data_IF_953356318609
#
_entry.id   IF_953356318609
#
_cell.length_a   1.000
_cell.length_b   1.000
_cell.length_c   1.000
_cell.angle_alpha   90.00
_cell.angle_beta   90.00
_cell.angle_gamma   90.00
#
_symmetry.space_group_name_H-M   'P 1'
#
loop_
_entity.id
_entity.type
_entity.pdbx_description
1 polymer ?
#
# COMPACT_ATOMS: atom_id res chain seq x y z
N UNK A 1 5.61 18.09 -8.18
CA UNK A 1 5.41 16.74 -7.17
C UNK A 1 3.83 15.55 -7.49
N UNK A 2 4.18 14.91 -7.84
CA UNK A 2 3.03 13.61 -8.39
C UNK A 2 2.80 12.98 -7.11
N UNK A 3 1.56 13.32 -6.53
CA UNK A 3 0.86 12.45 -5.61
C UNK A 3 0.33 10.60 -6.08
N UNK A 4 0.74 9.37 -5.88
CA UNK A 4 0.70 8.40 -6.55
C UNK A 4 0.23 7.75 -4.58
N UNK A 5 -1.10 7.21 -5.43
CA UNK A 5 -2.03 6.98 -4.68
C UNK A 5 -1.99 4.90 -4.71
N UNK A 6 -1.81 4.18 -4.15
CA UNK A 6 -1.45 2.66 -4.06
C UNK A 6 -2.67 2.58 -3.00
N UNK A 7 -3.89 1.17 -3.88
CA UNK A 7 -4.79 0.69 -3.16
C UNK A 7 -4.95 -0.38 -2.88
N UNK A 8 -5.18 -1.28 -2.03
CA UNK A 8 -5.07 -2.35 -1.68
C UNK A 8 -6.50 -3.18 -1.75
N UNK A 9 -6.69 -4.23 -2.65
CA UNK A 9 -7.59 -5.02 -2.87
C UNK A 9 -7.98 -5.97 -2.64
N UNK A 10 -8.62 -6.44 -2.25
CA UNK A 10 -9.00 -8.53 -1.99
C UNK A 10 -10.40 -8.99 -2.62
N UNK A 11 -10.11 -9.85 -2.96
CA UNK A 11 -11.39 -11.22 -3.20
C UNK A 11 -12.00 -11.46 -2.11
N UNK A 12 -11.28 -11.60 -0.95
CA UNK A 12 -12.64 -11.84 0.27
C UNK A 12 -12.85 -10.80 0.82
N UNK A 13 -14.31 -11.12 1.10
CA UNK A 13 -14.83 -10.69 1.63
C UNK A 13 -14.14 -10.25 3.60
N UNK A 14 -14.21 -8.95 3.95
CA UNK A 14 -13.48 -8.71 5.32
C UNK A 14 -14.29 -8.41 6.07
N UNK A 15 -14.68 -9.28 7.04
CA UNK A 15 -15.34 -8.85 8.04
C UNK A 15 -14.83 -8.17 9.40
N UNK A 16 -15.18 -6.99 9.82
CA UNK A 16 -15.04 -6.39 11.05
C UNK A 16 -13.56 -5.28 10.45
N UNK A 17 -12.45 -4.49 11.83
CA UNK A 17 -11.91 -4.16 12.06
C UNK A 17 -10.35 -4.82 11.24
N UNK A 18 -9.82 -4.44 10.24
CA UNK A 18 -8.36 -5.19 9.63
C UNK A 18 -7.55 -3.99 9.23
N UNK A 19 -5.65 -4.37 9.61
CA UNK A 19 -4.98 -4.15 9.17
C UNK A 19 -4.29 -3.89 8.04
N UNK A 20 -4.04 -2.93 6.84
CA UNK A 20 -3.73 -2.67 5.92
C UNK A 20 -2.02 -2.81 6.64
N UNK A 21 -1.17 -3.85 5.74
CA UNK A 21 0.34 -3.60 5.79
C UNK A 21 0.98 -3.45 4.39
N UNK A 22 1.75 -2.64 4.64
CA UNK A 22 2.60 -1.98 3.25
C UNK A 22 3.68 -2.19 2.73
N UNK A 23 4.11 -3.07 1.77
CA UNK A 23 5.88 -3.45 1.60
C UNK A 23 6.20 -3.25 0.90
N UNK A 24 7.61 -2.85 0.16
CA UNK A 24 8.46 -2.62 -1.11
C UNK A 24 9.42 -3.24 -1.08
N UNK A 25 9.89 -4.27 -1.95
CA UNK A 25 10.65 -5.20 -2.10
C UNK A 25 10.76 -6.06 -0.94
N UNK A 26 9.60 -6.70 -0.60
CA UNK A 26 9.13 -7.58 0.69
C UNK A 26 9.84 -6.43 2.10
N UNK A 27 10.54 -5.38 1.94
CA UNK A 27 10.57 -4.61 3.34
C UNK A 27 9.35 -3.87 3.73
N UNK A 28 8.59 -3.45 5.01
CA UNK A 28 7.60 -2.88 5.25
C UNK A 28 8.03 -1.01 4.83
N UNK A 29 7.16 -0.47 4.68
CA UNK A 29 6.94 0.64 3.82
C UNK A 29 6.96 2.14 4.88
N UNK A 30 7.98 2.43 5.20
CA UNK A 30 8.00 3.51 6.06
C UNK A 30 7.68 4.93 6.03
N UNK A 31 7.84 4.90 4.46
CA UNK A 31 7.33 6.08 3.87
C UNK A 31 6.37 6.52 3.35
N UNK A 32 5.97 7.86 3.40
CA UNK A 32 4.80 8.34 3.08
C UNK A 32 3.34 8.03 4.26
N UNK A 33 2.67 8.09 4.12
CA UNK A 33 1.27 7.81 4.68
C UNK A 33 0.50 6.94 4.74
N UNK A 34 -0.16 6.01 5.29
CA UNK A 34 -1.66 5.31 5.26
C UNK A 34 -2.56 5.74 5.70
N UNK A 35 -4.24 5.36 5.33
CA UNK A 35 -5.22 4.98 5.32
C UNK A 35 -6.03 4.18 4.79
N UNK A 36 -6.89 3.45 6.24
CA UNK A 36 -7.07 2.39 5.75
C UNK A 36 -6.96 1.45 4.70
N UNK A 37 -7.04 1.26 3.44
CA UNK A 37 -6.17 -0.02 2.35
C UNK A 37 -5.25 1.27 1.57
N UNK A 38 -5.65 2.25 2.03
CA UNK A 38 -4.33 3.33 1.21
C UNK A 38 -3.50 3.74 1.28
N UNK A 39 -1.91 3.39 0.29
CA UNK A 39 -0.89 4.16 0.93
C UNK A 39 -0.62 5.39 -0.12
N UNK A 40 0.22 6.47 0.70
CA UNK A 40 -0.19 8.24 -0.47
C UNK A 40 1.26 8.30 0.12
N UNK A 41 2.19 8.56 -1.51
CA UNK A 41 3.32 8.75 -1.48
C UNK A 41 3.66 9.97 -2.17
N UNK A 42 4.74 10.74 -2.14
CA UNK A 42 5.11 11.66 -2.71
C UNK A 42 5.34 11.78 -4.24
N UNK A 43 5.96 10.68 -4.68
CA UNK A 43 6.77 10.45 -5.58
C UNK A 43 7.13 9.32 -5.98
N UNK A 44 6.55 8.18 -7.60
CA UNK A 44 7.17 6.47 -7.21
C UNK A 44 7.38 6.90 -8.72
N UNK A 45 8.39 6.07 -9.05
CA UNK A 45 8.96 5.54 -10.37
C UNK A 45 7.62 4.65 -11.04
N UNK A 46 7.35 4.36 -12.28
CA UNK A 46 6.83 3.01 -12.57
C UNK A 46 7.29 1.90 -12.07
N UNK A 47 8.66 1.84 -12.87
CA UNK A 47 9.47 0.45 -12.51
C UNK A 47 9.21 0.19 -10.68
N UNK A 48 9.27 1.04 -9.97
CA UNK A 48 9.11 0.69 -8.32
C UNK A 48 7.47 0.41 -8.35
N UNK A 49 6.93 0.52 -9.09
CA UNK A 49 5.21 0.29 -8.74
C UNK A 49 5.32 -1.06 -8.91
N UNK A 50 5.82 -2.00 -9.64
CA UNK A 50 6.00 -3.53 -9.50
C UNK A 50 6.53 -3.85 -7.92
N UNK A 51 7.34 -3.30 -7.27
CA UNK A 51 7.83 -3.66 -6.04
C UNK A 51 6.96 -3.52 -4.62
N UNK A 52 5.55 -2.61 -5.06
CA UNK A 52 4.75 -2.25 -3.77
C UNK A 52 3.68 -3.69 -3.91
N UNK A 53 3.28 -4.43 -2.51
CA UNK A 53 2.37 -5.15 -2.05
C UNK A 53 1.74 -4.89 -1.07
N UNK A 54 0.90 -5.34 -0.52
CA UNK A 54 0.20 -5.04 0.59
C UNK A 54 -0.22 -6.38 1.09
N UNK A 55 -0.69 -6.38 2.61
CA UNK A 55 -1.31 -7.98 2.98
C UNK A 55 -2.20 -7.07 4.14
N UNK A 56 -3.14 -8.00 4.69
CA UNK A 56 -4.28 -7.61 5.40
C UNK A 56 -4.35 -8.67 6.76
N UNK A 57 -4.10 -7.89 8.02
CA UNK A 57 -3.81 -8.98 8.92
C UNK A 57 -4.72 -8.20 10.18
#
# INVERSE_FOLDING_TARGET
RQEVILSCSTKCTLNGNHTYFWYKNGRQVTDGFTKVNKLYLDSVSNEELQQYSCAVG
#
